data_IF_767023003714
#
_entry.id   IF_767023003714
#
_cell.length_a   1.000
_cell.length_b   1.000
_cell.length_c   1.000
_cell.angle_alpha   90.00
_cell.angle_beta   90.00
_cell.angle_gamma   90.00
#
_symmetry.space_group_name_H-M   'P 1'
#
loop_
_entity.id
_entity.type
_entity.pdbx_description
1 polymer ?
#
# COMPACT_ATOMS: atom_id res chain seq x y z
N UNK A 1 3.49 11.47 -32.20
CA UNK A 1 1.82 11.22 -32.71
C UNK A 1 1.27 11.93 -31.67
N UNK A 2 1.56 12.63 -30.26
CA UNK A 2 1.23 13.84 -29.60
C UNK A 2 2.06 14.72 -30.01
N UNK A 3 3.38 14.60 -29.11
CA UNK A 3 4.31 16.08 -29.39
C UNK A 3 4.19 16.40 -30.73
N UNK A 4 4.24 15.45 -31.68
CA UNK A 4 4.60 16.12 -33.44
C UNK A 4 3.03 16.84 -34.08
N UNK A 5 1.97 17.07 -33.24
CA UNK A 5 1.01 17.56 -33.28
C UNK A 5 0.88 18.95 -32.05
N UNK A 6 1.91 19.39 -31.74
CA UNK A 6 2.40 20.34 -30.91
C UNK A 6 1.11 20.07 -29.27
N UNK A 7 0.50 18.91 -29.39
CA UNK A 7 0.02 18.48 -27.83
C UNK A 7 1.10 18.22 -26.97
N UNK A 8 0.45 18.36 -25.19
CA UNK A 8 1.63 18.44 -24.05
C UNK A 8 1.13 17.48 -23.42
N UNK A 9 1.77 16.31 -23.19
CA UNK A 9 1.12 15.26 -22.08
C UNK A 9 1.32 15.28 -20.70
N UNK A 10 0.32 15.38 -19.83
CA UNK A 10 0.79 15.44 -18.42
C UNK A 10 0.21 14.43 -17.52
N UNK A 11 0.37 13.53 -16.79
CA UNK A 11 0.41 12.34 -16.44
C UNK A 11 -0.05 12.57 -14.74
N UNK A 12 -0.93 11.52 -14.53
CA UNK A 12 -1.04 11.33 -13.17
C UNK A 12 0.29 10.79 -12.19
N UNK A 13 0.52 11.34 -11.45
CA UNK A 13 1.69 10.62 -10.34
C UNK A 13 1.04 10.00 -8.92
N UNK A 14 0.47 9.03 -8.84
CA UNK A 14 0.23 8.32 -7.61
C UNK A 14 0.97 7.62 -6.73
N UNK A 15 1.89 8.36 -5.42
CA UNK A 15 2.95 7.64 -5.11
C UNK A 15 2.44 7.77 -3.45
N UNK A 16 1.62 8.38 -3.14
CA UNK A 16 1.06 8.10 -1.68
C UNK A 16 0.56 6.24 -1.22
N UNK A 17 0.26 5.70 -2.46
CA UNK A 17 0.42 4.32 -1.98
C UNK A 17 0.44 3.34 -3.36
N UNK A 18 0.52 2.54 -3.86
CA UNK A 18 0.80 1.36 -4.48
C UNK A 18 -0.22 -0.06 -4.33
N UNK A 19 -0.81 -0.60 -5.84
CA UNK A 19 -1.04 -1.59 -5.49
C UNK A 19 -0.36 -3.19 -4.59
N UNK A 20 -1.47 -3.47 -3.98
CA UNK A 20 -0.83 -4.95 -3.14
C UNK A 20 -0.31 -5.62 -3.89
N UNK A 21 -0.75 -6.18 -5.37
CA UNK A 21 -0.10 -6.69 -6.50
C UNK A 21 1.53 -6.10 -6.70
N UNK A 22 2.15 -4.93 -6.17
CA UNK A 22 3.21 -4.57 -6.54
C UNK A 22 4.44 -5.29 -6.18
N UNK A 23 5.41 -5.02 -6.59
CA UNK A 23 6.60 -5.91 -6.12
C UNK A 23 7.10 -6.10 -4.84
N UNK A 24 7.01 -4.36 -4.34
CA UNK A 24 7.49 -4.10 -3.01
C UNK A 24 6.43 -4.50 -1.72
N UNK A 25 5.06 -4.87 -2.11
CA UNK A 25 4.52 -4.51 -1.17
C UNK A 25 4.39 -6.84 -1.07
N UNK A 26 4.73 -7.18 -2.62
CA UNK A 26 4.88 -8.41 -1.96
C UNK A 26 5.97 -9.14 -1.30
N UNK A 27 7.10 -8.49 -1.72
CA UNK A 27 8.20 -8.34 -0.93
C UNK A 27 8.37 -8.32 0.48
N UNK A 28 7.46 -6.88 0.77
CA UNK A 28 7.41 -6.21 1.97
C UNK A 28 6.54 -7.53 3.32
N UNK A 29 5.11 -8.16 2.58
CA UNK A 29 4.19 -9.44 3.44
C UNK A 29 5.14 -10.47 3.85
N UNK A 30 6.02 -10.82 2.94
CA UNK A 30 7.16 -12.22 2.98
C UNK A 30 7.63 -12.46 4.81
N UNK A 31 7.89 -11.29 4.91
CA UNK A 31 8.66 -11.54 6.34
C UNK A 31 8.57 -9.88 7.05
N UNK A 32 8.80 -10.27 8.96
CA UNK A 32 8.30 -9.03 9.62
C UNK A 32 10.37 -7.89 9.32
N UNK A 33 11.33 -9.16 8.54
CA UNK A 33 12.65 -8.73 8.48
C UNK A 33 13.15 -8.57 7.00
N UNK A 34 12.33 -8.12 6.34
CA UNK A 34 12.45 -8.08 4.85
C UNK A 34 12.61 -6.47 4.66
N UNK A 35 13.65 -6.23 3.49
CA UNK A 35 14.52 -4.72 3.30
C UNK A 35 13.11 -4.03 2.85
N UNK A 36 12.03 -4.67 2.40
CA UNK A 36 10.68 -3.65 2.11
C UNK A 36 9.50 -3.72 3.12
N UNK A 37 10.01 -4.27 4.13
CA UNK A 37 8.84 -4.07 5.15
C UNK A 37 8.41 -2.67 5.71
N UNK A 38 9.20 -1.40 5.66
CA UNK A 38 9.28 -0.36 6.03
C UNK A 38 8.99 0.32 4.82
N UNK A 39 8.57 -0.07 3.41
CA UNK A 39 8.29 0.43 2.45
C UNK A 39 6.30 1.18 2.63
N UNK A 40 5.58 0.05 3.57
CA UNK A 40 4.41 0.27 3.84
C UNK A 40 4.47 0.11 5.03
N UNK A 41 3.17 0.62 5.81
CA UNK A 41 2.65 1.04 6.99
C UNK A 41 1.87 -0.86 7.89
N UNK A 42 3.26 -1.25 8.71
CA UNK A 42 2.61 -2.07 9.23
C UNK A 42 2.89 -2.04 10.80
N UNK A 43 1.37 -2.77 11.60
CA UNK A 43 1.61 -2.51 13.11
C UNK A 43 0.83 -4.07 13.12
N UNK A 44 1.48 -4.16 14.45
CA UNK A 44 1.30 -5.39 15.56
C UNK A 44 -0.13 -4.61 16.38
N UNK A 45 -0.80 -5.62 16.76
CA UNK A 45 -2.17 -5.43 17.66
C UNK A 45 -1.64 -6.79 18.36
N UNK A 46 -2.42 -6.58 19.89
CA UNK A 46 -2.72 -7.35 20.90
C UNK A 46 -4.38 -8.05 20.43
N UNK A 47 -4.29 -9.06 20.63
CA UNK A 47 -5.81 -9.70 20.49
C UNK A 47 -6.80 -9.60 18.83
N UNK A 48 -6.25 -9.26 17.68
CA UNK A 48 -6.80 -9.15 16.63
C UNK A 48 -7.39 -8.03 16.88
N UNK A 49 -7.78 -7.15 17.21
CA UNK A 49 -8.42 -5.76 16.97
C UNK A 49 -7.31 -4.85 15.64
N UNK A 50 -7.87 -3.84 15.22
CA UNK A 50 -7.21 -3.49 14.17
C UNK A 50 -6.57 -2.35 15.89
N UNK A 51 -5.64 -1.63 15.28
CA UNK A 51 -4.47 -0.65 15.65
C UNK A 51 -4.94 0.61 15.70
N UNK A 52 -6.33 1.11 15.28
CA UNK A 52 -6.64 2.15 15.16
C UNK A 52 -8.13 1.49 15.23
N UNK A 53 -9.80 2.99 15.45
CA UNK A 53 -10.58 2.82 14.78
C UNK A 53 -10.90 3.25 13.39
N UNK A 54 -9.98 3.82 12.44
CA UNK A 54 -9.50 4.68 11.44
C UNK A 54 -10.15 4.17 10.34
N UNK A 55 -11.38 4.90 9.89
CA UNK A 55 -11.71 4.61 8.52
C UNK A 55 -11.51 4.66 7.56
N UNK A 56 -11.38 3.33 6.15
CA UNK A 56 -10.45 3.84 4.96
C UNK A 56 -12.16 4.52 4.02
N UNK A 57 -11.18 5.19 2.76
CA UNK A 57 -12.07 6.06 2.45
C UNK A 57 -13.01 5.58 1.55
N UNK A 58 -12.98 4.30 1.03
CA UNK A 58 -14.27 2.84 0.82
C UNK A 58 -14.77 2.14 1.63
N UNK A 59 -14.83 2.48 3.19
CA UNK A 59 -16.11 1.73 4.23
C UNK A 59 -14.78 0.82 4.58
N UNK A 60 -15.16 0.46 5.95
CA UNK A 60 -14.80 -0.42 6.67
C UNK A 60 -13.14 -0.17 7.34
N UNK A 61 -12.42 -1.08 8.13
CA UNK A 61 -11.15 -0.30 8.56
C UNK A 61 -10.29 -0.11 7.59
N UNK A 62 -9.34 0.80 8.63
CA UNK A 62 -8.35 1.23 7.06
C UNK A 62 -6.88 0.01 7.33
N UNK A 63 -7.20 -1.01 8.20
CA UNK A 63 -6.16 -1.93 8.75
C UNK A 63 -6.95 -3.44 7.75
N UNK A 64 -5.89 -3.82 7.65
CA UNK A 64 -6.30 -5.32 6.91
C UNK A 64 -5.14 -6.37 7.57
N UNK A 65 -6.15 -7.42 7.91
CA UNK A 65 -4.77 -8.56 8.73
C UNK A 65 -4.13 -8.93 7.27
N UNK A 66 -2.52 -9.52 7.54
CA UNK A 66 -2.04 -10.54 6.66
C UNK A 66 -1.65 -11.65 7.65
N UNK A 67 -1.96 -12.96 6.79
CA UNK A 67 -2.37 -13.95 7.41
C UNK A 67 -0.67 -14.41 7.67
N UNK A 68 -0.02 -14.43 6.88
CA UNK A 68 1.31 -14.63 6.61
C UNK A 68 2.16 -13.84 7.43
N UNK A 69 2.23 -12.41 8.10
CA UNK A 69 3.07 -12.01 8.94
C UNK A 69 2.09 -10.80 10.12
N UNK A 70 0.84 -11.51 10.43
CA UNK A 70 0.10 -11.23 11.45
C UNK A 70 0.94 -11.28 12.53
#
# INVERSE_FOLDING_TARGET
KAHDNGIKIMMDLVVNHSSDEHQWFKESRKSKDNPYRDYYIWKKTDNGEPPTNWGAAFGGSVWEYDEQTG
#
